data_IF_341849945601
#
_entry.id   IF_341849945601
#
_cell.length_a   1.000
_cell.length_b   1.000
_cell.length_c   1.000
_cell.angle_alpha   90.00
_cell.angle_beta   90.00
_cell.angle_gamma   90.00
#
_symmetry.space_group_name_H-M   'P 1'
#
loop_
_entity.id
_entity.type
_entity.pdbx_description
1 polymer ?
#
# COMPACT_ATOMS: atom_id res chain seq x y z
N UNK A 1 9.77 -5.78 -11.38
CA UNK A 1 9.12 -7.28 -9.91
C UNK A 1 10.30 -8.03 -10.77
N UNK A 2 11.11 -8.75 -10.33
CA UNK A 2 11.77 -9.42 -10.36
C UNK A 2 12.24 -10.21 -9.01
N UNK A 3 11.72 -11.93 -8.93
CA UNK A 3 11.97 -12.45 -8.11
C UNK A 3 13.14 -12.34 -7.61
N UNK A 4 14.01 -12.13 -6.79
CA UNK A 4 15.44 -11.73 -6.47
C UNK A 4 15.51 -13.25 -6.42
N UNK A 5 17.56 -13.15 -6.62
CA UNK A 5 17.84 -14.70 -6.48
C UNK A 5 18.04 -15.51 -5.14
N UNK A 6 17.60 -14.03 -4.09
CA UNK A 6 18.05 -14.13 -3.16
C UNK A 6 17.27 -15.34 -1.86
N UNK A 7 18.10 -16.41 -1.08
CA UNK A 7 17.72 -17.20 -0.45
C UNK A 7 16.38 -16.53 0.43
N UNK A 8 15.54 -16.99 0.77
CA UNK A 8 14.85 -17.05 2.26
C UNK A 8 15.83 -17.32 3.33
N UNK A 9 15.42 -16.04 4.21
CA UNK A 9 16.53 -16.39 5.03
C UNK A 9 15.85 -16.34 6.55
N UNK A 10 15.70 -16.69 7.64
CA UNK A 10 15.47 -16.29 9.24
C UNK A 10 15.41 -14.79 8.94
N UNK A 11 14.42 -14.25 9.60
CA UNK A 11 14.25 -12.60 9.84
C UNK A 11 13.63 -12.33 8.98
N UNK A 12 13.74 -12.83 7.60
CA UNK A 12 13.01 -12.10 6.02
C UNK A 12 11.50 -12.22 6.50
N UNK A 13 10.67 -10.69 5.95
CA UNK A 13 9.16 -10.98 5.43
C UNK A 13 8.88 -11.14 3.83
N UNK A 14 8.73 -12.41 3.53
CA UNK A 14 8.14 -13.21 2.32
C UNK A 14 6.64 -12.80 2.04
N UNK A 15 6.66 -12.02 0.85
CA UNK A 15 5.36 -11.59 0.56
C UNK A 15 4.55 -12.01 -1.13
N UNK A 16 4.09 -12.29 -1.20
CA UNK A 16 3.14 -12.66 -2.48
C UNK A 16 2.03 -11.26 -2.69
N UNK A 17 1.86 -10.26 -2.88
CA UNK A 17 1.72 -8.83 -2.84
C UNK A 17 0.09 -8.85 -3.30
N UNK A 18 0.58 -9.79 -4.78
CA UNK A 18 -1.17 -9.59 -5.55
C UNK A 18 -2.10 -10.67 -5.15
N UNK A 19 -1.49 -11.57 -4.06
CA UNK A 19 -2.69 -12.68 -3.60
C UNK A 19 -2.78 -11.44 -2.09
N UNK A 20 -2.12 -10.91 -1.51
CA UNK A 20 -2.43 -10.46 0.05
C UNK A 20 -1.90 -11.36 0.64
N UNK A 21 -0.86 -12.15 0.32
CA UNK A 21 -0.29 -12.97 1.25
C UNK A 21 0.95 -12.69 1.99
N UNK A 22 1.33 -12.85 3.37
CA UNK A 22 2.71 -12.36 3.81
C UNK A 22 3.12 -13.31 5.26
N UNK A 23 4.24 -13.59 4.98
CA UNK A 23 4.79 -14.30 6.28
C UNK A 23 6.09 -13.87 6.87
N UNK A 24 6.47 -13.67 8.11
CA UNK A 24 7.55 -13.70 8.67
C UNK A 24 8.69 -15.06 8.65
N UNK A 25 9.54 -15.32 8.37
CA UNK A 25 10.81 -16.28 8.95
C UNK A 25 10.94 -16.15 10.02
N UNK A 26 10.76 -16.78 11.21
CA UNK A 26 11.08 -16.97 12.65
C UNK A 26 12.83 -17.33 12.10
N UNK A 27 13.36 -16.55 13.35
CA UNK A 27 14.92 -16.53 13.68
C UNK A 27 15.19 -17.62 14.65
N UNK A 28 16.34 -18.88 14.68
CA UNK A 28 16.21 -19.52 15.72
C UNK A 28 16.24 -18.74 17.17
N UNK A 29 15.27 -20.14 18.11
CA UNK A 29 14.77 -19.38 19.28
C UNK A 29 13.75 -18.39 19.32
N UNK A 30 13.02 -17.98 18.09
CA UNK A 30 12.01 -17.24 18.28
C UNK A 30 10.60 -18.18 17.89
N UNK A 31 9.31 -17.96 18.81
CA UNK A 31 7.92 -18.09 18.54
C UNK A 31 7.42 -17.51 17.88
N UNK A 32 7.65 -16.40 18.06
CA UNK A 32 6.46 -15.33 17.44
C UNK A 32 7.54 -14.07 17.34
N UNK A 33 6.97 -12.76 16.11
CA UNK A 33 7.92 -11.92 14.95
C UNK A 33 8.12 -10.99 16.62
N UNK A 34 9.26 -10.04 16.34
CA UNK A 34 10.34 -9.42 17.29
C UNK A 34 8.85 -8.14 16.84
N UNK A 35 8.98 -7.33 18.02
CA UNK A 35 8.34 -6.05 18.23
C UNK A 35 7.86 -5.41 16.94
N UNK A 36 9.27 -4.80 16.53
CA UNK A 36 9.31 -4.00 15.07
C UNK A 36 8.42 -4.88 14.26
N UNK A 37 8.66 -5.96 13.57
CA UNK A 37 7.44 -6.65 12.68
C UNK A 37 6.28 -6.88 13.36
N UNK A 38 5.93 -6.60 14.74
CA UNK A 38 4.26 -6.46 15.21
C UNK A 38 4.10 -5.38 14.93
N UNK A 39 4.99 -4.74 14.91
CA UNK A 39 4.55 -2.68 14.41
C UNK A 39 4.37 -2.93 13.13
N UNK A 40 4.93 -3.09 12.54
CA UNK A 40 4.99 -3.33 10.76
C UNK A 40 3.53 -3.66 10.52
N UNK A 41 2.98 -4.81 10.96
CA UNK A 41 1.87 -5.74 10.68
C UNK A 41 0.16 -5.13 11.02
N UNK A 42 0.88 -4.20 12.44
CA UNK A 42 0.00 -3.45 12.66
C UNK A 42 -0.27 -2.25 11.75
N UNK A 43 0.78 -1.48 11.68
CA UNK A 43 0.56 -0.43 10.58
C UNK A 43 -0.27 -1.10 9.39
N UNK A 44 0.25 -1.82 8.82
CA UNK A 44 -0.50 -2.70 7.49
C UNK A 44 -2.03 -2.72 7.31
N UNK A 45 -2.48 -3.40 8.59
CA UNK A 45 -3.54 -3.68 8.88
C UNK A 45 -4.71 -1.95 9.21
N UNK A 46 -3.73 -0.92 9.71
CA UNK A 46 -4.33 -0.06 9.98
C UNK A 46 -4.93 1.07 8.72
N UNK A 47 -3.48 1.22 7.81
CA UNK A 47 -3.72 1.37 6.41
C UNK A 47 -4.60 0.79 5.62
N UNK A 48 -4.73 -0.31 5.37
CA UNK A 48 -5.78 -1.04 4.90
C UNK A 48 -7.20 -1.14 5.17
N UNK A 49 -7.19 -1.18 6.54
CA UNK A 49 -8.97 -0.45 6.78
C UNK A 49 -9.11 0.78 6.57
N UNK A 50 -7.79 1.97 6.88
CA UNK A 50 -8.36 3.55 6.28
C UNK A 50 -8.90 3.66 5.45
N UNK A 51 -8.32 2.82 4.30
CA UNK A 51 -8.29 2.46 2.47
C UNK A 51 -9.61 2.13 2.48
N UNK A 52 -9.72 0.90 3.07
CA UNK A 52 -11.23 -0.14 2.80
C UNK A 52 -12.70 0.72 3.40
N UNK A 53 -12.74 1.71 4.46
CA UNK A 53 -13.70 2.48 4.93
C UNK A 53 -13.54 3.87 3.85
N UNK A 54 -12.55 4.08 3.41
CA UNK A 54 -13.06 5.80 2.56
C UNK A 54 -13.09 5.16 1.63
N UNK A 55 -12.70 4.16 0.66
CA UNK A 55 -12.96 3.94 -0.87
C UNK A 55 -14.13 3.84 -1.02
N UNK A 56 -14.96 4.45 -1.51
CA UNK A 56 -16.69 4.47 -1.38
C UNK A 56 -17.34 4.55 -2.70
N UNK A 57 -17.92 3.35 -3.88
CA UNK A 57 -18.74 3.90 -5.35
C UNK A 57 -19.82 5.27 -4.62
N UNK A 58 -19.74 6.14 -5.57
CA UNK A 58 -20.35 7.13 -5.68
C UNK A 58 -19.71 8.15 -5.07
N UNK A 59 -18.32 8.26 -4.46
CA UNK A 59 -16.91 9.38 -4.39
C UNK A 59 -16.67 9.24 -5.88
N UNK A 60 -16.09 10.65 -5.70
CA UNK A 60 -15.07 11.05 -6.93
C UNK A 60 -13.80 10.65 -5.92
N UNK A 61 -12.80 10.28 -6.80
CA UNK A 61 -11.46 10.16 -6.11
C UNK A 61 -10.97 11.80 -5.95
N UNK A 62 -11.12 12.47 -6.15
CA UNK A 62 -10.94 13.83 -5.68
C UNK A 62 -11.63 13.58 -4.36
N UNK A 63 -12.40 13.09 -3.79
CA UNK A 63 -13.28 13.15 -2.55
C UNK A 63 -12.43 12.70 -1.50
N UNK A 64 -12.01 11.25 -2.13
CA UNK A 64 -11.74 9.84 -1.51
C UNK A 64 -10.49 10.05 -1.48
N UNK A 65 -9.53 10.80 -1.96
CA UNK A 65 -8.06 11.31 -1.40
C UNK A 65 -8.17 12.53 -0.53
N UNK A 66 -8.98 13.29 -0.62
CA UNK A 66 -8.86 14.26 0.04
C UNK A 66 -9.08 13.59 2.04
N UNK A 67 -10.23 12.41 1.58
CA UNK A 67 -10.79 12.00 2.84
C UNK A 67 -9.45 10.94 3.57
N UNK A 68 -8.71 10.41 2.83
CA UNK A 68 -7.86 9.42 3.48
C UNK A 68 -6.50 9.84 3.21
N UNK A 69 -6.66 11.28 3.03
CA UNK A 69 -5.39 12.38 3.59
C UNK A 69 -5.56 12.89 5.15
N UNK A 70 -6.68 13.35 4.96
CA UNK A 70 -7.28 13.64 6.46
C UNK A 70 -7.02 12.51 7.21
N UNK A 71 -7.22 11.63 7.39
CA UNK A 71 -7.75 10.45 8.10
C UNK A 71 -5.81 10.07 8.35
N UNK A 72 -4.76 9.60 7.78
CA UNK A 72 -3.84 9.31 7.85
C UNK A 72 -3.04 10.66 8.51
N UNK A 73 -3.62 11.50 8.09
CA UNK A 73 -2.71 13.09 8.70
C UNK A 73 -3.15 12.73 10.17
N UNK A 74 -4.70 12.58 10.77
CA UNK A 74 -4.91 12.54 12.08
C UNK A 74 -3.82 10.97 12.54
N UNK A 75 -3.68 10.18 11.75
CA UNK A 75 -2.90 8.95 12.32
C UNK A 75 -1.35 9.52 12.38
N UNK A 76 -1.28 10.50 11.64
CA UNK A 76 0.51 11.01 12.27
C UNK A 76 0.96 10.30 10.84
N UNK A 77 0.99 9.40 9.46
CA UNK A 77 1.20 8.92 9.03
C UNK A 77 0.88 10.53 7.55
N UNK A 78 2.68 10.43 7.11
CA UNK A 78 2.70 11.13 5.78
C UNK A 78 2.01 10.44 4.45
N UNK A 79 0.92 10.91 3.83
CA UNK A 79 0.55 10.40 2.44
C UNK A 79 1.42 10.89 0.96
N UNK A 80 2.14 10.40 0.64
CA UNK A 80 3.10 11.45 -0.59
C UNK A 80 2.24 11.34 -1.86
N UNK A 81 2.54 12.63 -2.30
CA UNK A 81 2.00 12.55 -3.73
C UNK A 81 2.83 12.30 -4.84
N UNK A 82 4.42 12.27 -4.21
CA UNK A 82 5.32 11.34 -5.75
C UNK A 82 5.22 9.98 -5.64
N UNK A 83 5.89 9.26 -6.08
CA UNK A 83 5.63 7.72 -6.98
C UNK A 83 6.97 6.97 -5.91
N UNK A 84 6.70 6.86 -4.57
CA UNK A 84 7.91 6.44 -3.78
C UNK A 84 8.08 4.82 -3.98
N UNK A 85 7.13 4.07 -5.06
CA UNK A 85 7.20 2.70 -5.21
C UNK A 85 8.31 2.59 -6.19
N UNK A 86 8.54 3.76 -7.14
CA UNK A 86 9.18 3.77 -8.03
C UNK A 86 10.73 3.66 -7.90
N UNK A 87 11.09 4.60 -6.81
CA UNK A 87 12.19 4.73 -6.41
C UNK A 87 12.85 3.27 -5.52
N UNK A 88 13.34 2.66 -6.18
CA UNK A 88 13.83 1.51 -5.47
C UNK A 88 15.15 1.83 -4.32
N UNK A 89 14.88 1.39 -3.13
CA UNK A 89 15.62 1.58 -1.85
C UNK A 89 17.44 1.59 -1.87
N UNK A 90 17.89 1.27 -3.51
CA UNK A 90 19.10 0.60 -3.53
C UNK A 90 20.20 1.89 -2.69
N UNK A 91 19.68 3.23 -2.81
CA UNK A 91 20.84 3.96 -2.97
C UNK A 91 19.92 5.45 -1.84
N UNK A 92 19.94 4.68 -0.08
CA UNK A 92 19.46 5.69 0.63
C UNK A 92 18.22 6.43 0.03
N UNK A 93 17.51 6.13 -0.38
CA UNK A 93 16.25 6.60 -0.66
C UNK A 93 15.53 5.70 0.76
N UNK A 94 14.88 6.74 1.26
CA UNK A 94 13.97 7.82 0.93
C UNK A 94 14.26 9.10 1.44
N UNK A 95 15.78 8.95 2.03
CA UNK A 95 16.32 10.00 2.69
C UNK A 95 16.42 11.44 2.03
N UNK A 96 16.02 11.46 0.56
CA UNK A 96 16.37 12.81 -0.17
C UNK A 96 15.42 13.08 -0.55
N UNK A 97 13.89 12.52 -0.60
CA UNK A 97 12.79 13.05 -0.77
C UNK A 97 12.69 14.55 -0.22
N UNK A 98 12.43 14.76 -0.99
CA UNK A 98 12.12 16.68 0.34
C UNK A 98 10.72 16.24 0.88
N UNK A 99 10.58 16.88 2.13
CA UNK A 99 9.50 16.67 3.05
C UNK A 99 9.79 14.82 3.48
N UNK A 100 10.37 14.29 3.67
CA UNK A 100 10.42 12.86 4.25
C UNK A 100 10.79 13.48 5.24
N UNK A 101 10.30 12.70 6.56
CA UNK A 101 10.43 13.10 7.71
C UNK A 101 10.85 11.52 8.75
N UNK A 102 11.90 11.28 8.60
CA UNK A 102 12.58 9.83 9.07
C UNK A 102 12.09 9.82 10.37
N UNK A 103 10.80 9.99 10.93
CA UNK A 103 10.31 9.83 12.04
C UNK A 103 8.88 8.97 12.23
N UNK A 104 7.80 9.31 10.68
CA UNK A 104 7.44 9.14 10.55
C UNK A 104 6.83 7.99 9.15
N UNK A 105 6.13 7.21 9.57
CA UNK A 105 5.65 6.22 8.74
C UNK A 105 4.99 7.33 7.21
N UNK A 106 5.43 7.03 5.59
CA UNK A 106 5.20 7.67 4.81
C UNK A 106 4.77 6.48 3.55
N UNK A 107 3.23 7.20 3.23
CA UNK A 107 2.51 6.07 2.54
C UNK A 107 2.62 6.62 0.86
N UNK A 108 2.28 5.86 -0.02
CA UNK A 108 1.92 6.23 -1.81
C UNK A 108 0.74 5.35 -1.75
N UNK A 109 0.03 5.78 -2.34
CA UNK A 109 -1.27 4.80 -2.49
C UNK A 109 -1.26 5.34 -4.02
N UNK A 110 -1.83 4.08 -5.07
CA UNK A 110 -1.81 4.30 -6.46
C UNK A 110 -3.05 3.00 -6.77
N UNK A 111 -4.37 3.42 -6.16
CA UNK A 111 -5.34 2.25 -6.61
C UNK A 111 -5.77 2.46 -8.00
N UNK A 112 -5.83 1.81 -8.69
CA UNK A 112 -5.96 1.55 -10.40
C UNK A 112 -6.92 0.74 -10.57
N UNK A 113 -7.75 0.95 -11.74
CA UNK A 113 -8.42 -0.41 -12.70
C UNK A 113 -8.03 -1.79 -13.49
N UNK A 114 -8.19 -2.57 -13.44
CA UNK A 114 -7.09 -3.62 -14.11
C UNK A 114 -7.90 -3.81 -15.82
N UNK A 115 -8.05 -2.74 -16.56
CA UNK A 115 -8.72 -3.16 -17.69
C UNK A 115 -7.23 -3.00 -18.37
N UNK A 116 -6.92 -3.76 -19.72
CA UNK A 116 -5.98 -3.84 -20.84
C UNK A 116 -6.19 -2.54 -21.74
N UNK A 117 -5.05 -1.91 -21.87
CA UNK A 117 -5.87 -0.73 -23.05
C UNK A 117 -6.25 0.53 -22.19
N UNK A 118 -6.41 0.64 -20.99
CA UNK A 118 -6.84 1.74 -20.59
C UNK A 118 -6.13 3.02 -20.77
N UNK A 119 -4.23 2.66 -20.55
CA UNK A 119 -3.35 3.63 -20.96
C UNK A 119 -3.46 4.01 -22.16
N UNK A 120 -3.43 3.50 -23.29
CA UNK A 120 -3.37 3.58 -24.40
C UNK A 120 -4.82 3.83 -25.15
N UNK A 121 -5.52 4.29 -24.79
CA UNK A 121 -6.96 5.20 -24.97
C UNK A 121 -7.73 5.39 -23.84
N UNK A 122 -8.15 6.30 -23.18
CA UNK A 122 -8.08 6.14 -21.93
C UNK A 122 -9.70 6.86 -22.25
N UNK A 123 -10.17 7.32 -23.15
CA UNK A 123 -11.83 7.48 -23.68
C UNK A 123 -12.74 6.69 -24.28
N UNK A 124 -11.62 5.57 -24.43
CA UNK A 124 -12.24 4.29 -25.21
C UNK A 124 -12.28 3.31 -24.46
N UNK A 125 -11.71 3.19 -23.44
CA UNK A 125 -10.93 2.06 -22.60
C UNK A 125 -11.23 2.15 -21.20
N UNK A 126 -12.19 3.29 -20.92
CA UNK A 126 -12.17 3.72 -19.49
C UNK A 126 -12.70 2.80 -18.63
N UNK A 127 -11.92 2.25 -18.09
CA UNK A 127 -12.78 1.34 -16.39
C UNK A 127 -12.98 2.27 -15.67
N UNK A 128 -12.76 2.90 -14.57
CA UNK A 128 -13.19 3.88 -13.76
C UNK A 128 -12.17 4.54 -13.78
N UNK A 129 -12.50 5.59 -12.35
CA UNK A 129 -11.27 6.24 -12.33
C UNK A 129 -10.35 5.66 -11.36
N UNK A 130 -8.90 6.14 -11.76
CA UNK A 130 -7.59 5.72 -10.62
C UNK A 130 -7.99 6.78 -9.62
N UNK A 131 -7.77 6.10 -8.41
CA UNK A 131 -7.45 6.57 -7.06
C UNK A 131 -6.60 7.04 -6.52
N UNK A 132 -5.47 7.92 -6.67
CA UNK A 132 -4.40 8.54 -6.40
C UNK A 132 -3.95 9.69 -6.74
N UNK A 133 -3.33 10.55 -5.97
CA UNK A 133 -3.10 11.55 -6.10
C UNK A 133 -1.62 12.16 -7.40
N UNK A 134 -1.34 11.37 -7.75
CA UNK A 134 -0.86 11.62 -9.04
C UNK A 134 -1.28 10.83 -10.16
N UNK A 135 -2.77 10.60 -9.95
CA UNK A 135 -3.40 9.68 -11.59
C UNK A 135 -3.63 10.76 -12.50
N UNK A 136 -4.08 10.55 -13.53
CA UNK A 136 -4.55 11.30 -14.68
C UNK A 136 -5.67 12.32 -14.14
N UNK A 137 -6.03 13.70 -14.46
CA UNK A 137 -6.88 14.58 -13.78
C UNK A 137 -8.29 14.27 -14.66
N UNK A 138 -8.17 14.21 -15.36
CA UNK A 138 -9.19 14.44 -16.05
C UNK A 138 -10.49 12.98 -15.23
N UNK A 139 -9.81 12.08 -14.59
CA UNK A 139 -10.52 10.60 -13.84
C UNK A 139 -11.17 11.95 -12.73
N UNK A 140 -10.53 13.11 -12.30
CA UNK A 140 -10.63 13.40 -10.49
C UNK A 140 -12.04 13.64 -10.09
N UNK A 141 -13.21 14.31 -11.04
CA UNK A 141 -13.75 14.69 -10.94
C UNK A 141 -15.13 13.27 -11.62
N UNK A 142 -14.84 12.15 -12.25
CA UNK A 142 -15.87 10.87 -12.35
C UNK A 142 -16.01 10.19 -10.70
N UNK A 143 -17.37 9.84 -10.12
CA UNK A 143 -17.65 8.92 -8.85
C UNK A 143 -17.36 7.85 -9.33
N UNK A 144 -16.97 7.14 -8.92
CA UNK A 144 -16.68 5.57 -8.36
C UNK A 144 -18.03 5.03 -9.02
N UNK A 145 -17.84 4.13 -10.09
CA UNK A 145 -19.79 3.62 -10.28
C UNK A 145 -19.86 2.07 -9.32
N UNK A 146 -20.95 1.82 -9.10
CA UNK A 146 -21.24 0.84 -8.40
C UNK A 146 -20.37 -0.50 -8.58
N UNK A 147 -19.57 -1.53 -7.64
CA UNK A 147 -19.07 -2.47 -7.93
C UNK A 147 -17.80 -2.03 -8.95
N UNK A 148 -17.47 -0.82 -8.94
CA UNK A 148 -16.02 -0.49 -9.63
C UNK A 148 -15.12 -1.73 -9.09
N UNK A 149 -14.36 -2.84 -10.25
CA UNK A 149 -13.41 -3.46 -9.56
C UNK A 149 -11.89 -2.52 -9.58
N UNK A 150 -11.28 -2.26 -9.07
CA UNK A 150 -10.04 -1.98 -8.76
C UNK A 150 -9.07 -2.97 -7.87
N UNK A 151 -7.52 -2.49 -7.98
CA UNK A 151 -6.90 -2.77 -7.46
C UNK A 151 -6.52 -1.95 -5.95
N UNK A 152 -6.65 -2.63 -5.13
CA UNK A 152 -5.96 -1.54 -3.57
C UNK A 152 -4.21 -1.87 -3.75
N UNK A 153 -3.73 -0.74 -4.02
CA UNK A 153 -2.21 -0.71 -4.51
C UNK A 153 -1.78 0.51 -3.32
N UNK A 154 -0.87 0.14 -2.54
CA UNK A 154 -0.24 1.24 -1.81
C UNK A 154 1.13 0.40 -1.44
N UNK A 155 2.05 1.39 -0.80
CA UNK A 155 3.18 1.15 -0.30
C UNK A 155 3.55 2.41 1.22
N UNK A 156 4.05 2.11 1.53
CA UNK A 156 4.70 2.68 3.49
C UNK A 156 5.92 2.25 3.76
N UNK A 157 6.85 3.28 3.93
CA UNK A 157 7.76 3.37 4.50
C UNK A 157 8.16 3.48 5.75
N UNK A 158 8.06 2.57 6.81
CA UNK A 158 8.02 2.82 8.35
C UNK A 158 9.10 2.51 9.53
N UNK A 159 9.14 3.95 9.86
CA UNK A 159 11.01 3.82 10.89
C UNK A 159 10.62 2.60 11.29
N UNK A 160 11.92 2.28 11.36
CA UNK A 160 12.66 0.68 12.25
C UNK A 160 13.88 1.35 12.95
N UNK A 161 13.53 1.20 14.43
CA UNK A 161 14.03 1.95 15.12
C UNK A 161 15.12 0.83 15.79
N UNK A 162 15.18 -0.18 15.41
CA UNK A 162 16.30 -1.42 15.48
C UNK A 162 17.76 -1.89 14.11
N UNK A 163 17.33 -0.82 13.39
CA UNK A 163 18.11 -0.51 11.75
C UNK A 163 19.50 0.47 12.41
N UNK A 164 20.38 0.48 12.07
CA UNK A 164 21.68 1.40 12.08
C UNK A 164 22.12 1.58 10.15
N UNK A 165 22.05 2.74 10.48
CA UNK A 165 22.90 3.15 8.93
C UNK A 165 21.50 2.86 7.96
N UNK A 166 21.55 2.24 6.99
CA UNK A 166 20.89 2.80 5.18
C UNK A 166 19.74 1.69 5.73
N UNK A 167 19.12 0.95 6.68
CA UNK A 167 18.07 0.26 6.73
C UNK A 167 16.98 0.55 7.78
N UNK A 168 17.27 2.28 7.70
CA UNK A 168 16.52 2.56 9.14
C UNK A 168 14.84 2.39 9.24
N UNK A 169 14.54 1.75 7.52
CA UNK A 169 12.99 2.04 7.48
C UNK A 169 12.49 0.37 7.12
N UNK A 170 11.35 -0.22 7.43
CA UNK A 170 10.56 -1.56 6.74
C UNK A 170 9.99 -0.88 5.79
N UNK A 171 9.93 -1.46 4.48
CA UNK A 171 9.21 -0.70 3.33
C UNK A 171 8.01 -2.08 3.59
N UNK A 172 6.75 -1.82 2.71
CA UNK A 172 5.88 -2.80 2.87
C UNK A 172 5.14 -2.36 1.17
N UNK A 173 4.56 -3.32 0.73
CA UNK A 173 3.89 -2.88 -0.22
C UNK A 173 2.27 -4.15 -0.24
N UNK A 174 1.77 -3.86 -0.71
CA UNK A 174 -0.10 -4.50 -0.92
C UNK A 174 -0.44 -3.71 -2.19
N UNK A 175 -1.21 -4.90 -2.84
CA UNK A 175 -1.65 -5.19 -3.94
C UNK A 175 -2.77 -6.12 -4.73
N UNK A 176 -3.68 -5.34 -3.58
CA UNK A 176 -5.73 -6.48 -3.41
C UNK A 176 -6.32 -6.23 -4.45
N UNK A 177 -7.09 -7.40 -4.90
CA UNK A 177 -8.35 -7.55 -6.22
C UNK A 177 -9.37 -7.01 -5.26
N UNK A 178 -9.97 -5.62 -5.37
CA UNK A 178 -11.05 -5.27 -4.52
C UNK A 178 -12.11 -5.01 -5.80
N UNK A 179 -12.98 -4.11 -4.69
CA UNK A 179 -14.68 -3.79 -5.59
C UNK A 179 -15.21 -3.06 -4.47
N UNK A 180 -15.21 -1.50 -4.86
CA UNK A 180 -16.05 -0.71 -4.00
C UNK A 180 -17.27 -0.67 -4.49
N UNK A 181 -17.80 -0.59 -3.11
CA UNK A 181 -19.31 -0.58 -2.62
C UNK A 181 -19.50 0.92 -2.09
N UNK A 182 -20.64 1.00 -1.87
CA UNK A 182 -21.60 1.91 -1.13
C UNK A 182 -20.75 1.98 0.32
N UNK A 183 -20.81 1.20 1.23
CA UNK A 183 -20.24 0.74 2.30
C UNK A 183 -18.61 0.94 2.67
N UNK A 184 -17.99 0.39 1.45
CA UNK A 184 -16.05 0.54 1.60
C UNK A 184 -16.47 -0.47 0.31
N UNK A 185 -15.11 -1.16 0.57
CA UNK A 185 -14.38 -1.57 -0.26
C UNK A 185 -14.75 -3.08 0.06
N UNK A 186 -14.84 -4.47 -0.79
CA UNK A 186 -14.80 -5.49 -0.71
C UNK A 186 -13.62 -6.16 -1.19
N UNK A 187 -13.04 -7.22 -0.40
CA UNK A 187 -11.82 -7.80 -0.99
C UNK A 187 -12.57 -9.26 -2.19
N UNK A 188 -12.07 -9.68 -3.09
CA UNK A 188 -12.35 -10.62 -4.37
C UNK A 188 -12.02 -11.85 -3.25
N UNK A 189 -10.58 -11.69 -2.48
CA UNK A 189 -9.91 -12.74 -1.54
C UNK A 189 -10.25 -12.51 -0.11
N UNK A 190 -10.42 -13.22 0.89
CA UNK A 190 -10.26 -12.81 2.22
C UNK A 190 -8.79 -11.83 2.35
N UNK A 191 -9.00 -10.89 3.20
CA UNK A 191 -8.07 -10.22 3.30
C UNK A 191 -7.08 -11.06 4.73
N UNK A 192 -5.87 -10.80 4.69
CA UNK A 192 -5.00 -11.31 5.81
C UNK A 192 -5.13 -10.56 7.02
N UNK A 193 -5.69 -11.09 8.09
CA UNK A 193 -5.41 -10.87 9.31
C UNK A 193 -4.66 -10.87 9.93
N UNK A 194 -3.80 -12.06 10.09
CA UNK A 194 -2.79 -12.44 10.72
C UNK A 194 -1.20 -12.87 9.77
N UNK A 195 -0.34 -12.30 10.43
CA UNK A 195 0.92 -12.86 9.84
C UNK A 195 1.09 -14.30 10.13
N UNK A 196 1.45 -15.14 9.02
CA UNK A 196 1.69 -15.96 8.86
C UNK A 196 3.17 -16.23 9.30
N UNK A 197 3.43 -17.62 10.33
CA UNK A 197 4.86 -17.81 10.72
C UNK A 197 5.98 -18.96 9.79
N UNK A 198 6.94 -18.96 9.23
CA UNK A 198 7.45 -20.07 8.90
C UNK A 198 9.24 -20.47 9.69
N UNK A 199 9.04 -21.87 10.19
CA UNK A 199 9.64 -22.66 10.95
C UNK A 199 11.05 -22.62 10.54
#
# INVERSE_FOLDING_TARGET
>A
SGFGSDRIEQGDIVAAPSQGMYAYVLREGETEPPPEIKKLWAEYLKIDKILAETIKAGLTPREIVQNYKQKFEDEGIIVRDDQLHMVRPKNNFPLYSAGFDPKKTHLSIDCHGMKKGALERPEENYFGPRISSYGPTWTWDIPLPPNHHFVLEYFFYMPSPSSKGKDQYLFWWDHEQTIATKSGVEYLSPPQKKLYLIH
#
